data_IF_049685140993
#
_entry.id   IF_049685140993
#
_cell.length_a   1.000
_cell.length_b   1.000
_cell.length_c   1.000
_cell.angle_alpha   90.00
_cell.angle_beta   90.00
_cell.angle_gamma   90.00
#
_symmetry.space_group_name_H-M   'P 1'
#
loop_
_entity.id
_entity.type
_entity.pdbx_description
1 polymer ?
#
# COMPACT_ATOMS: atom_id res chain seq x y z
N UNK A 1 -4.49 5.09 16.96
CA UNK A 1 -5.62 4.10 17.27
C UNK A 1 -6.61 4.32 17.85
N UNK A 2 -7.55 4.55 18.16
CA UNK A 2 -8.66 5.25 18.98
C UNK A 2 -9.40 4.04 19.58
N UNK A 3 -8.73 3.52 20.71
CA UNK A 3 -9.64 2.66 21.23
C UNK A 3 -10.93 3.57 21.88
N UNK A 4 -12.18 3.21 20.83
CA UNK A 4 -12.96 3.35 21.73
C UNK A 4 -13.15 2.61 22.62
N UNK A 5 -13.17 2.81 24.14
CA UNK A 5 -13.54 2.09 25.68
C UNK A 5 -15.16 2.71 25.39
N UNK A 6 -16.02 1.95 24.68
CA UNK A 6 -17.61 2.05 24.69
C UNK A 6 -17.97 2.00 25.73
N UNK A 7 -18.88 2.82 25.93
CA UNK A 7 -19.26 3.10 27.63
C UNK A 7 -21.13 2.82 27.32
N UNK A 8 -21.41 1.70 28.28
CA UNK A 8 -22.26 1.47 28.67
C UNK A 8 -23.53 2.24 28.59
N UNK A 9 -24.93 2.36 27.84
CA UNK A 9 -25.87 3.17 27.74
C UNK A 9 -25.25 4.28 27.29
N UNK A 10 -24.52 5.17 26.47
CA UNK A 10 -23.86 6.16 25.91
C UNK A 10 -25.22 6.77 24.59
N UNK A 11 -26.14 5.64 24.49
CA UNK A 11 -26.91 5.77 22.74
C UNK A 11 -25.32 5.29 21.84
N UNK A 12 -24.70 4.92 21.97
CA UNK A 12 -24.25 4.59 20.48
C UNK A 12 -23.87 2.95 20.70
N UNK A 13 -24.29 2.14 20.02
CA UNK A 13 -23.99 0.73 19.42
C UNK A 13 -22.25 0.82 19.38
N UNK A 14 -21.73 0.38 20.31
CA UNK A 14 -20.39 -0.03 20.17
C UNK A 14 -20.03 -1.64 20.26
N UNK A 15 -20.99 -2.41 20.81
CA UNK A 15 -20.77 -3.92 21.05
C UNK A 15 -21.61 -4.50 20.19
N UNK A 16 -20.92 -5.48 18.97
CA UNK A 16 -21.66 -5.94 18.45
C UNK A 16 -22.85 -7.22 18.59
N UNK A 17 -22.97 -7.24 19.45
CA UNK A 17 -24.19 -8.03 20.45
C UNK A 17 -25.24 -7.25 20.72
N UNK A 18 -25.23 -6.15 21.00
CA UNK A 18 -26.22 -5.10 21.40
C UNK A 18 -26.65 -4.76 22.85
N UNK A 19 -25.67 -5.46 23.60
CA UNK A 19 -26.00 -5.56 25.00
C UNK A 19 -25.26 -4.33 25.50
N UNK A 20 -25.02 -3.48 25.03
CA UNK A 20 -24.24 -2.10 25.76
C UNK A 20 -25.49 -1.39 26.12
N UNK A 21 -26.75 -0.65 25.19
CA UNK A 21 -27.55 0.12 25.19
C UNK A 21 -28.49 -0.88 25.87
N UNK A 22 -28.87 -1.28 27.11
CA UNK A 22 -29.90 -2.13 27.91
C UNK A 22 -31.00 -1.32 28.17
N UNK A 23 -30.68 0.41 28.62
CA UNK A 23 -31.24 0.71 29.55
C UNK A 23 -32.91 1.52 28.37
N UNK A 24 -33.23 1.15 26.84
CA UNK A 24 -34.21 1.19 26.26
C UNK A 24 -34.11 2.43 25.23
N UNK A 25 -33.23 3.20 25.24
CA UNK A 25 -32.55 4.66 24.67
C UNK A 25 -32.74 4.37 23.34
N UNK A 26 -31.43 3.57 23.18
CA UNK A 26 -31.53 2.90 22.01
C UNK A 26 -31.64 1.39 21.90
N UNK A 27 -32.00 0.78 20.49
CA UNK A 27 -32.04 -0.61 20.55
C UNK A 27 -30.99 -1.10 19.17
N UNK A 28 -29.78 -2.09 19.76
CA UNK A 28 -28.79 -2.08 19.19
C UNK A 28 -28.92 -3.50 18.33
N UNK A 29 -29.16 -3.66 17.30
CA UNK A 29 -29.18 -4.83 17.10
C UNK A 29 -27.98 -6.01 17.45
N UNK A 30 -28.10 -7.62 17.05
CA UNK A 30 -26.70 -7.85 16.99
C UNK A 30 -26.36 -8.28 15.82
N UNK A 31 -25.38 -7.94 15.47
CA UNK A 31 -24.47 -7.94 14.24
C UNK A 31 -23.50 -8.88 14.22
N UNK A 32 -22.78 -9.11 15.98
CA UNK A 32 -21.79 -10.30 15.50
C UNK A 32 -20.98 -11.36 14.45
N UNK A 33 -22.63 -11.90 14.35
CA UNK A 33 -22.80 -12.93 12.72
C UNK A 33 -22.23 -12.37 11.68
N UNK A 34 -22.34 -11.22 11.35
CA UNK A 34 -22.39 -10.24 10.20
C UNK A 34 -20.89 -10.07 10.32
N UNK A 35 -20.56 -9.53 11.11
CA UNK A 35 -19.19 -9.06 11.60
C UNK A 35 -18.15 -10.30 11.31
N UNK A 36 -18.26 -11.07 12.22
CA UNK A 36 -17.23 -11.98 12.01
C UNK A 36 -17.50 -13.29 10.50
N UNK A 37 -18.64 -13.16 9.82
CA UNK A 37 -18.13 -13.14 8.09
C UNK A 37 -17.33 -12.32 7.37
N UNK A 38 -17.61 -11.07 7.46
CA UNK A 38 -16.87 -9.89 7.03
C UNK A 38 -15.44 -10.44 7.32
N UNK A 39 -14.93 -10.42 8.66
CA UNK A 39 -13.40 -10.61 9.49
C UNK A 39 -13.36 -12.12 9.14
N UNK A 40 -13.60 -13.08 8.49
CA UNK A 40 -13.74 -14.16 8.12
C UNK A 40 -12.65 -14.11 6.17
N UNK A 41 -13.92 -13.46 5.92
CA UNK A 41 -13.51 -12.73 4.42
C UNK A 41 -12.59 -12.19 4.19
N UNK A 42 -12.38 -11.16 4.95
CA UNK A 42 -10.84 -10.39 5.10
C UNK A 42 -10.00 -11.29 5.47
N UNK A 43 -9.96 -12.18 6.52
CA UNK A 43 -8.94 -13.29 6.97
C UNK A 43 -8.19 -13.76 5.62
N UNK A 44 -9.50 -14.49 4.79
CA UNK A 44 -9.28 -15.37 3.94
C UNK A 44 -8.27 -14.65 2.74
N UNK A 45 -9.14 -13.73 2.64
CA UNK A 45 -8.10 -12.92 1.49
C UNK A 45 -7.12 -12.05 1.80
N UNK A 46 -6.27 -12.10 3.11
CA UNK A 46 -5.42 -12.13 3.67
C UNK A 46 -4.14 -13.20 3.70
N UNK A 47 -4.67 -14.21 3.61
CA UNK A 47 -4.16 -15.50 3.51
C UNK A 47 -3.87 -15.75 2.16
N UNK A 48 -4.88 -16.14 1.07
CA UNK A 48 -4.47 -15.82 0.33
C UNK A 48 -3.42 -14.87 -0.94
N UNK A 49 -3.42 -13.79 -0.19
CA UNK A 49 -2.45 -12.78 -0.78
C UNK A 49 -0.76 -13.03 -0.20
N UNK A 50 -1.24 -13.37 1.34
CA UNK A 50 0.37 -13.77 1.76
C UNK A 50 0.97 -15.34 0.75
N UNK A 51 -0.02 -16.06 0.29
CA UNK A 51 0.23 -16.98 -0.21
C UNK A 51 0.81 -16.98 -1.64
N UNK A 52 0.55 -15.73 -2.46
CA UNK A 52 0.72 -15.21 -3.45
C UNK A 52 2.48 -14.48 -3.60
N UNK A 53 2.12 -13.95 -2.02
CA UNK A 53 3.68 -13.23 -1.99
C UNK A 53 4.37 -14.29 -1.86
N UNK A 54 4.59 -15.68 -1.02
CA UNK A 54 5.63 -16.43 -1.03
C UNK A 54 6.01 -16.87 -2.75
N UNK A 55 5.30 -17.04 -3.48
CA UNK A 55 5.64 -16.68 -5.10
C UNK A 55 6.67 -15.43 -5.35
N UNK A 56 6.30 -14.64 -4.73
CA UNK A 56 6.99 -13.38 -5.17
C UNK A 56 8.64 -13.58 -4.20
N UNK A 57 8.08 -14.15 -3.37
CA UNK A 57 9.64 -13.99 -2.20
C UNK A 57 10.92 -14.92 -3.20
N UNK A 58 10.12 -16.25 -4.27
CA UNK A 58 11.27 -16.83 -4.61
C UNK A 58 11.62 -16.08 -5.82
N UNK A 59 10.55 -15.23 -6.62
CA UNK A 59 11.26 -14.53 -7.64
C UNK A 59 12.43 -13.51 -7.29
N UNK A 60 11.88 -12.76 -6.59
CA UNK A 60 12.73 -11.32 -6.00
C UNK A 60 14.59 -12.27 -5.65
N UNK A 61 14.24 -13.71 -5.22
CA UNK A 61 15.76 -14.01 -4.97
C UNK A 61 16.30 -14.27 -6.01
N UNK A 62 16.06 -15.14 -6.89
CA UNK A 62 16.37 -14.96 -8.39
C UNK A 62 17.03 -13.76 -9.05
N UNK A 63 16.39 -12.56 -8.73
CA UNK A 63 16.01 -11.09 -9.21
C UNK A 63 17.63 -10.35 -8.65
N UNK A 64 17.73 -10.93 -7.33
CA UNK A 64 18.70 -10.09 -6.29
C UNK A 64 20.14 -9.75 -6.82
N UNK A 65 20.56 -10.53 -7.56
CA UNK A 65 21.85 -10.51 -8.10
C UNK A 65 21.63 -9.75 -9.77
N UNK A 66 21.03 -9.22 -10.17
CA UNK A 66 21.09 -9.11 -11.34
C UNK A 66 20.91 -7.72 -11.55
N UNK A 67 21.88 -7.46 -12.69
CA UNK A 67 23.13 -5.43 -12.27
C UNK A 67 21.50 -4.50 -12.46
N UNK A 68 20.42 -4.84 -12.87
CA UNK A 68 19.24 -3.86 -12.70
C UNK A 68 18.95 -3.93 -11.04
N UNK A 69 19.06 -4.55 -10.18
CA UNK A 69 18.67 -4.83 -8.83
C UNK A 69 19.59 -4.90 -8.15
N UNK A 70 21.37 -5.16 -8.28
CA UNK A 70 22.51 -4.69 -7.46
C UNK A 70 22.01 -3.64 -6.38
N UNK A 71 22.10 -4.07 -5.16
CA UNK A 71 22.23 -2.98 -4.21
C UNK A 71 20.56 -2.36 -3.92
N UNK A 72 20.18 -2.56 -4.62
CA UNK A 72 18.34 -1.81 -4.62
C UNK A 72 17.93 -2.94 -3.06
N UNK A 73 17.50 -1.88 -2.56
CA UNK A 73 16.90 -2.50 -1.72
C UNK A 73 14.99 -2.89 -1.62
N UNK A 74 15.13 -4.13 -2.11
CA UNK A 74 13.38 -4.19 -2.25
C UNK A 74 13.27 -4.85 -1.23
N UNK A 75 12.54 -3.83 -0.27
CA UNK A 75 11.78 -4.44 1.46
C UNK A 75 12.09 -5.58 1.54
N UNK A 76 11.34 -5.87 2.70
CA UNK A 76 11.37 -7.25 3.59
C UNK A 76 11.99 -8.88 2.52
N UNK A 77 12.48 -9.33 2.81
CA UNK A 77 12.63 -10.68 1.77
C UNK A 77 13.22 -10.17 0.45
N UNK A 78 13.65 -8.93 -0.12
CA UNK A 78 13.40 -8.46 -1.33
C UNK A 78 12.32 -8.37 -1.93
N UNK A 79 10.99 -8.87 -1.44
CA UNK A 79 9.87 -9.10 -2.16
C UNK A 79 9.54 -8.29 -3.37
N UNK A 80 9.45 -6.87 -3.49
CA UNK A 80 9.71 -5.70 -4.19
C UNK A 80 10.49 -6.01 -5.51
N UNK A 81 11.48 -6.76 -5.43
CA UNK A 81 12.48 -7.09 -6.78
C UNK A 81 11.22 -7.85 -7.50
N UNK A 82 10.81 -8.80 -7.24
CA UNK A 82 9.84 -9.72 -8.25
C UNK A 82 8.47 -8.42 -8.62
N UNK A 83 8.03 -7.30 -8.04
CA UNK A 83 7.25 -6.50 -8.56
C UNK A 83 7.90 -5.58 -9.34
N UNK A 84 9.14 -5.16 -9.51
CA UNK A 84 9.79 -4.43 -10.15
C UNK A 84 9.99 -4.67 -11.57
N UNK A 85 9.83 -5.95 -11.44
CA UNK A 85 10.55 -7.24 -13.00
C UNK A 85 9.91 -6.06 -14.13
N UNK A 86 8.66 -6.01 -13.83
CA UNK A 86 7.83 -5.37 -14.77
C UNK A 86 7.36 -3.73 -14.58
N UNK A 87 6.19 -3.06 -15.53
CA UNK A 87 5.43 -1.75 -15.14
C UNK A 87 4.69 -2.21 -15.34
N UNK A 88 3.88 -1.03 -14.57
CA UNK A 88 2.42 -0.96 -14.75
C UNK A 88 1.61 0.10 -15.13
N UNK A 89 0.43 0.00 -15.77
CA UNK A 89 -0.14 1.38 -16.60
C UNK A 89 -1.46 1.82 -15.69
N UNK A 90 -2.16 3.13 -15.60
CA UNK A 90 -3.22 3.45 -15.25
C UNK A 90 -3.43 4.58 -16.17
N UNK A 91 -4.62 4.38 -16.85
CA UNK A 91 -5.23 5.56 -17.81
C UNK A 91 -6.45 6.32 -16.91
N UNK A 92 -6.08 7.45 -16.90
CA UNK A 92 -7.46 8.23 -16.26
C UNK A 92 -7.89 8.92 -17.42
N UNK A 93 -8.33 8.90 -18.62
CA UNK A 93 -8.95 9.06 -19.24
C UNK A 93 -7.72 10.35 -20.54
N UNK A 94 -7.59 11.37 -19.79
CA UNK A 94 -6.39 12.34 -19.85
C UNK A 94 -5.09 12.11 -20.17
N UNK A 95 -4.60 11.15 -19.12
CA UNK A 95 -2.99 10.86 -19.35
C UNK A 95 -3.03 8.95 -18.93
N UNK A 96 -1.94 8.80 -19.37
CA UNK A 96 -1.95 7.59 -19.08
C UNK A 96 -0.46 7.15 -18.49
N UNK A 97 -0.32 6.78 -17.11
CA UNK A 97 0.94 6.67 -16.47
C UNK A 97 1.36 5.20 -16.62
N UNK A 98 2.80 5.48 -16.22
CA UNK A 98 3.27 4.05 -16.37
C UNK A 98 4.68 4.13 -15.08
N UNK A 99 4.22 2.77 -14.08
CA UNK A 99 5.13 3.08 -13.26
C UNK A 99 5.94 1.65 -13.00
N UNK A 100 7.43 1.82 -13.38
CA UNK A 100 8.08 1.05 -12.93
C UNK A 100 8.97 1.06 -11.61
N UNK A 101 8.74 0.37 -10.46
CA UNK A 101 9.45 0.50 -9.45
C UNK A 101 10.78 0.36 -9.38
N UNK A 102 11.80 1.31 -8.88
CA UNK A 102 12.98 1.06 -8.54
C UNK A 102 13.39 1.99 -10.21
N UNK A 103 12.48 2.39 -10.86
CA UNK A 103 13.52 2.71 -12.32
C UNK A 103 12.98 4.10 -12.79
N UNK A 104 11.13 4.29 -12.81
CA UNK A 104 10.78 5.65 -13.27
C UNK A 104 9.10 5.52 -13.44
N UNK A 105 8.92 6.67 -12.98
CA UNK A 105 7.39 6.97 -13.47
C UNK A 105 7.02 7.89 -14.27
N UNK A 106 6.46 7.70 -15.47
CA UNK A 106 6.12 7.97 -16.49
C UNK A 106 4.80 8.36 -16.23
N UNK A 107 4.58 9.63 -17.11
CA UNK A 107 3.12 10.47 -16.98
C UNK A 107 3.01 10.95 -18.93
N UNK A 108 2.17 10.00 -19.56
CA UNK A 108 2.38 10.69 -20.91
C UNK A 108 1.06 11.37 -21.14
N UNK A 109 0.94 12.31 -21.68
CA UNK A 109 -0.29 13.53 -21.66
C UNK A 109 -0.69 12.64 -23.11
N UNK A 110 -2.34 13.14 -23.62
CA UNK A 110 -2.78 12.50 -24.65
C UNK A 110 -2.82 13.95 -25.58
N UNK A 111 -3.34 14.96 -24.83
CA UNK A 111 -3.69 16.42 -25.71
C UNK A 111 -3.00 17.77 -24.78
N UNK A 112 -2.20 18.33 -25.04
CA UNK A 112 -1.60 18.13 -25.89
C UNK A 112 -0.34 17.00 -25.74
N UNK A 113 -0.09 16.12 -27.12
CA UNK A 113 0.86 15.05 -26.89
C UNK A 113 2.35 15.61 -26.44
N UNK A 114 2.73 14.71 -24.47
CA UNK A 114 3.96 15.12 -24.34
C UNK A 114 4.13 13.79 -23.18
N UNK A 115 5.22 14.56 -22.83
CA UNK A 115 6.15 12.66 -21.35
C UNK A 115 6.38 13.64 -20.29
N UNK A 116 6.30 13.60 -19.35
CA UNK A 116 6.22 14.11 -18.27
C UNK A 116 7.21 12.94 -16.87
N UNK A 117 8.34 12.89 -16.64
CA UNK A 117 9.03 12.00 -15.54
C UNK A 117 8.70 12.30 -14.53
N UNK A 118 7.85 11.51 -13.78
CA UNK A 118 7.30 12.15 -12.33
C UNK A 118 8.49 11.44 -11.23
N UNK A 119 9.10 10.43 -11.56
CA UNK A 119 10.02 9.98 -10.58
C UNK A 119 11.04 8.90 -11.59
N UNK A 120 12.17 8.57 -11.11
CA UNK A 120 12.98 8.01 -10.92
C UNK A 120 13.75 7.18 -9.41
N UNK A 121 13.97 5.84 -9.72
CA UNK A 121 14.43 5.49 -8.63
C UNK A 121 13.88 4.95 -7.56
N UNK A 122 13.86 4.87 -6.41
CA UNK A 122 13.20 3.97 -5.16
C UNK A 122 14.03 4.38 -4.10
N UNK A 123 13.40 4.83 -3.32
CA UNK A 123 13.84 5.33 -1.79
C UNK A 123 12.62 4.52 -0.53
N UNK A 124 12.83 3.86 0.26
CA UNK A 124 11.31 3.63 1.34
C UNK A 124 11.40 5.02 1.95
N UNK A 125 10.54 5.14 2.13
CA UNK A 125 9.88 6.27 3.33
C UNK A 125 10.53 5.84 4.93
N UNK A 126 10.76 6.73 5.41
CA UNK A 126 11.00 7.08 7.19
C UNK A 126 10.69 7.05 8.09
N UNK A 127 9.16 7.24 7.57
CA UNK A 127 7.76 7.95 8.22
C UNK A 127 7.68 6.99 10.07
N UNK A 128 8.20 6.02 9.71
CA UNK A 128 7.88 5.16 11.23
C UNK A 128 9.18 5.42 12.17
N UNK A 129 8.60 5.33 13.50
CA UNK A 129 9.62 5.40 14.80
C UNK A 129 9.24 4.51 15.55
N UNK A 130 10.30 3.09 15.91
CA UNK A 130 10.49 2.48 16.54
C UNK A 130 12.04 2.67 17.90
N UNK A 131 11.79 2.20 18.93
CA UNK A 131 12.46 2.50 19.94
C UNK A 131 13.43 3.89 20.55
N UNK A 132 12.67 5.52 19.62
CA UNK A 132 13.50 6.36 18.95
C UNK A 132 13.84 6.63 18.32
N UNK A 133 14.07 5.86 17.13
CA UNK A 133 14.84 5.63 16.34
C UNK A 133 13.65 5.63 14.94
N UNK A 134 14.09 6.08 13.62
CA UNK A 134 13.66 5.80 12.77
C UNK A 134 13.60 4.62 12.14
N UNK A 135 12.70 4.11 11.41
CA UNK A 135 12.96 3.20 10.54
C UNK A 135 12.46 3.57 9.34
N UNK A 136 12.65 2.70 8.07
CA UNK A 136 11.97 2.32 6.92
C UNK A 136 10.41 1.54 6.82
N UNK A 137 9.93 2.34 6.33
CA UNK A 137 8.36 2.44 5.86
C UNK A 137 7.99 1.39 4.56
N UNK A 138 8.24 0.11 4.48
CA UNK A 138 8.08 -0.29 3.63
C UNK A 138 7.08 -0.61 2.84
N UNK A 139 5.64 0.27 3.67
CA UNK A 139 4.52 0.52 2.84
C UNK A 139 4.17 1.78 2.13
N UNK A 140 5.07 2.70 1.97
CA UNK A 140 5.52 3.85 1.12
C UNK A 140 6.58 3.70 0.34
N UNK A 141 6.81 3.75 -0.98
CA UNK A 141 8.17 3.62 -2.02
C UNK A 141 8.15 5.30 -2.59
N UNK A 142 9.06 6.11 -2.08
CA UNK A 142 9.32 7.34 -2.92
C UNK A 142 10.63 7.45 -4.33
N UNK A 143 9.75 7.96 -5.39
CA UNK A 143 10.50 8.00 -6.33
C UNK A 143 10.82 9.42 -6.91
N UNK A 144 11.88 10.09 -6.32
CA UNK A 144 12.10 11.21 -6.56
C UNK A 144 12.85 11.55 -7.67
N UNK A 145 13.49 13.14 -7.46
CA UNK A 145 14.07 13.50 -9.07
C UNK A 145 13.52 13.02 -10.38
N UNK A 146 12.50 13.03 -10.37
CA UNK A 146 11.40 13.71 -11.66
C UNK A 146 11.93 15.01 -12.50
N UNK A 147 11.11 15.20 -13.24
CA UNK A 147 11.63 17.06 -13.89
C UNK A 147 10.93 17.45 -13.05
N UNK A 148 12.17 18.94 -13.29
CA UNK A 148 12.23 20.34 -12.94
C UNK A 148 10.57 20.51 -12.90
N UNK A 149 10.05 20.58 -11.50
CA UNK A 149 8.80 21.86 -11.51
C UNK A 149 8.91 22.47 -10.98
N UNK A 150 8.96 24.06 -11.79
CA UNK A 150 9.24 25.30 -11.48
C UNK A 150 8.30 26.18 -10.77
N UNK A 151 6.82 25.64 -10.50
CA UNK A 151 6.34 26.01 -9.44
C UNK A 151 6.42 25.74 -8.30
N UNK A 152 6.39 24.06 -7.75
CA UNK A 152 7.12 23.76 -6.90
C UNK A 152 8.81 24.06 -6.29
N UNK A 153 9.24 24.57 -7.12
CA UNK A 153 10.97 24.67 -7.11
C UNK A 153 11.35 23.45 -6.52
N UNK A 154 11.00 22.56 -7.14
CA UNK A 154 11.50 21.72 -6.75
C UNK A 154 11.22 20.13 -8.00
N UNK A 155 12.50 19.30 -8.45
CA UNK A 155 11.75 18.18 -8.97
C UNK A 155 10.64 17.23 -8.34
N UNK A 156 9.75 17.03 -9.60
CA UNK A 156 8.56 15.95 -9.31
C UNK A 156 8.79 14.73 -8.29
N UNK A 157 8.05 14.34 -7.73
CA UNK A 157 7.95 12.99 -7.32
C UNK A 157 7.12 12.08 -6.97
N UNK A 158 6.71 10.87 -7.15
CA UNK A 158 5.64 10.16 -6.75
C UNK A 158 6.26 9.58 -5.48
N UNK A 159 5.11 8.93 -5.03
CA UNK A 159 5.11 8.63 -3.25
C UNK A 159 4.07 7.46 -3.58
N UNK A 160 4.33 6.06 -3.57
CA UNK A 160 3.37 4.62 -4.06
C UNK A 160 3.58 4.19 -2.39
N UNK A 161 1.93 4.00 -2.46
CA UNK A 161 1.74 3.57 -1.10
C UNK A 161 1.42 2.18 -1.49
N UNK A 162 1.66 0.89 -1.29
CA UNK A 162 1.33 -0.51 -1.31
C UNK A 162 0.52 -0.66 -0.11
N UNK A 163 -1.00 -1.71 -0.99
CA UNK A 163 -1.69 -2.15 -0.26
C UNK A 163 -1.91 -3.94 -0.30
N UNK A 164 -2.08 -4.36 0.67
CA UNK A 164 -2.23 -6.16 0.32
C UNK A 164 -2.97 -6.53 -0.94
N UNK A 165 -2.77 -7.29 -1.59
CA UNK A 165 -3.80 -8.22 -2.32
C UNK A 165 -3.02 -8.90 -2.84
N UNK A 166 -3.93 -10.23 -3.79
CA UNK A 166 -3.31 -11.03 -4.73
C UNK A 166 -3.06 -10.77 -5.89
N UNK A 167 -3.44 -9.79 -6.78
CA UNK A 167 -2.55 -9.79 -7.92
C UNK A 167 -2.20 -8.12 -7.98
N UNK A 168 -1.15 -7.66 -8.70
CA UNK A 168 -0.62 -6.36 -8.63
C UNK A 168 -1.21 -5.28 -9.93
N UNK A 169 -2.33 -4.11 -9.41
CA UNK A 169 -2.91 -3.74 -9.90
C UNK A 169 -2.63 -1.92 -9.05
N UNK A 170 -2.44 -0.88 -10.00
CA UNK A 170 -3.06 0.45 -10.06
C UNK A 170 -3.95 0.75 -9.63
N UNK A 171 -4.44 1.27 -8.66
CA UNK A 171 -6.00 1.42 -8.10
C UNK A 171 -6.12 3.10 -8.13
N UNK A 172 -5.10 3.79 -8.32
CA UNK A 172 -5.20 5.51 -8.29
C UNK A 172 -4.22 6.16 -8.39
N UNK A 173 -4.01 7.24 -9.03
CA UNK A 173 -2.60 8.42 -9.40
C UNK A 173 -3.66 9.27 -9.17
N UNK A 174 -2.91 10.25 -8.20
CA UNK A 174 -3.44 11.93 -8.14
C UNK A 174 -2.25 12.57 -7.95
N UNK A 175 -2.38 14.08 -8.41
CA UNK A 175 -1.31 15.20 -7.75
C UNK A 175 -1.84 16.07 -6.53
N UNK A 176 -1.68 15.18 -5.15
CA UNK A 176 -2.34 15.49 -4.09
C UNK A 176 -1.59 17.18 -3.55
N UNK A 177 -0.15 17.16 -3.87
CA UNK A 177 0.47 18.49 -4.06
C UNK A 177 0.96 18.93 -4.84
N UNK A 178 1.02 20.20 -5.42
CA UNK A 178 1.87 20.40 -6.28
C UNK A 178 3.06 20.01 -7.25
N UNK A 179 2.95 19.15 -8.19
CA UNK A 179 4.08 18.17 -8.60
C UNK A 179 4.91 16.92 -7.43
N UNK A 180 3.63 16.27 -6.88
CA UNK A 180 3.80 15.47 -6.09
C UNK A 180 2.70 14.73 -6.19
N UNK A 181 2.88 13.23 -6.70
CA UNK A 181 1.78 12.58 -7.18
C UNK A 181 1.71 11.45 -5.75
N UNK A 182 0.49 10.80 -5.69
CA UNK A 182 0.18 9.96 -4.85
C UNK A 182 -0.39 8.86 -5.68
N UNK A 183 -0.14 7.67 -5.37
CA UNK A 183 -0.06 6.60 -6.31
C UNK A 183 -0.37 5.40 -5.05
N UNK A 184 -1.51 4.72 -5.39
CA UNK A 184 -1.68 3.44 -4.85
C UNK A 184 -2.18 2.47 -5.65
N UNK A 185 -1.40 1.47 -4.95
CA UNK A 185 -0.86 0.31 -6.12
C UNK A 185 -1.20 -1.15 -4.51
N UNK A 186 -2.09 -1.90 -5.36
CA UNK A 186 -1.93 -3.50 -4.61
C UNK A 186 -1.09 -3.90 -5.13
N UNK A 187 -0.66 -4.67 -4.58
CA UNK A 187 0.75 -6.51 -5.14
C UNK A 187 0.47 -7.27 -3.82
N UNK A 188 0.95 -8.49 -3.73
CA UNK A 188 1.11 -9.34 -3.40
C UNK A 188 2.42 -9.26 -2.55
N UNK A 189 3.27 -8.26 -2.85
CA UNK A 189 4.27 -7.92 -1.94
C UNK A 189 4.49 -7.39 -1.01
N UNK A 190 3.36 -6.57 -0.70
CA UNK A 190 2.69 -6.00 0.45
C UNK A 190 1.97 -6.65 1.15
N UNK A 191 1.56 -8.16 1.29
CA UNK A 191 0.80 -9.23 2.08
C UNK A 191 2.35 -9.12 2.96
N UNK A 192 1.62 -10.10 4.27
CA UNK A 192 2.37 -10.16 5.06
C UNK A 192 2.86 -11.50 5.15
N UNK A 193 4.17 -12.22 5.05
CA UNK A 193 4.61 -13.42 5.66
C UNK A 193 3.46 -14.58 6.12
N UNK A 194 3.88 -15.68 5.28
CA UNK A 194 2.79 -16.74 6.37
C UNK A 194 3.23 -17.03 7.41
N UNK A 195 4.59 -16.98 7.95
CA UNK A 195 5.10 -17.05 9.52
C UNK A 195 4.41 -16.17 10.47
N UNK A 196 3.93 -14.87 10.04
CA UNK A 196 3.37 -13.75 11.02
C UNK A 196 2.22 -14.06 11.58
N UNK A 197 1.31 -14.78 10.73
CA UNK A 197 -0.06 -15.52 10.99
C UNK A 197 -0.02 -16.17 11.99
N UNK A 198 1.08 -17.27 12.12
CA UNK A 198 0.96 -18.30 13.17
C UNK A 198 1.09 -17.42 14.41
N UNK A 199 2.20 -16.60 14.92
CA UNK A 199 2.64 -15.56 16.28
C UNK A 199 1.45 -14.40 16.78
N UNK A 200 0.18 -14.71 16.22
CA UNK A 200 -0.88 -14.21 16.49
C UNK A 200 -2.34 -15.21 17.32
N UNK A 201 -1.01 -16.69 17.04
CA UNK A 201 -2.63 -17.92 17.81
C UNK A 201 -1.31 -18.34 18.90
N UNK A 202 -0.46 -17.82 19.46
CA UNK A 202 -0.29 -18.21 20.77
C UNK A 202 -0.69 -17.42 21.97
#
# INVERSE_FOLDING_TARGET
LIIRLGAVNDGICDCCGGQDEWDGVVQCPDRCGEEADEARVEESKAMEGSRAREEYVRRAAALRDESRFRGVDGGPDNVFLAEAEGCHKLDDGDFTFEVCLFDRVIQHATKPPGQFKLGQKGNWATSLWENGQQRKDYSTLVMGDGEYCAPAKAPRRAEIHFECATTPKLISIQEAQLCVYKIHMQTPAACHSLQHHDDGKK
#
